data_IF_187058649453
#
_entry.id   IF_187058649453
#
_cell.length_a   1.000
_cell.length_b   1.000
_cell.length_c   1.000
_cell.angle_alpha   90.00
_cell.angle_beta   90.00
_cell.angle_gamma   90.00
#
_symmetry.space_group_name_H-M   'P 1'
#
loop_
_entity.id
_entity.type
_entity.pdbx_description
1 polymer ?
#
# COMPACT_ATOMS: atom_id res chain seq x y z
N UNK A 1 0.77 18.81 13.43
CA UNK A 1 1.82 19.35 12.59
C UNK A 1 1.20 17.37 11.93
N UNK A 2 1.22 16.99 11.06
CA UNK A 2 1.07 15.34 10.74
C UNK A 2 2.19 15.19 10.22
N UNK A 3 2.85 13.75 10.48
CA UNK A 3 3.54 12.84 10.44
C UNK A 3 4.02 12.41 8.79
N UNK A 4 5.31 13.09 8.16
CA UNK A 4 5.64 13.06 6.71
C UNK A 4 6.14 11.29 7.26
N UNK A 5 5.47 10.42 6.59
CA UNK A 5 6.03 8.98 6.70
C UNK A 5 6.32 8.43 5.01
N UNK A 6 7.87 8.24 4.19
CA UNK A 6 8.47 7.90 3.50
C UNK A 6 8.56 5.99 3.23
N UNK A 7 8.61 5.41 2.36
CA UNK A 7 8.50 4.05 2.47
C UNK A 7 9.32 4.07 1.33
N UNK A 8 10.74 3.79 1.17
CA UNK A 8 11.82 3.84 0.25
C UNK A 8 11.75 2.78 -0.87
N UNK A 9 12.16 2.85 -2.13
CA UNK A 9 12.85 2.23 -3.01
C UNK A 9 13.01 0.37 -3.20
N UNK A 10 12.26 -0.15 -1.82
CA UNK A 10 12.25 -1.16 -1.40
C UNK A 10 11.36 -2.64 -2.65
N UNK A 11 12.33 -3.18 -2.73
CA UNK A 11 11.46 -4.46 -3.67
C UNK A 11 10.71 -5.96 -2.53
N UNK A 12 10.40 -4.57 -1.57
CA UNK A 12 9.49 -5.63 -0.43
C UNK A 12 8.42 -6.13 -1.29
N UNK A 13 7.96 -7.11 -0.63
CA UNK A 13 6.35 -8.14 -0.82
C UNK A 13 5.68 -6.79 -0.71
N UNK A 14 4.21 -7.53 -1.30
CA UNK A 14 3.22 -6.74 -1.15
C UNK A 14 2.80 -6.57 -0.23
N UNK A 15 2.49 -7.99 0.89
CA UNK A 15 2.24 -8.08 1.96
C UNK A 15 3.34 -7.13 2.85
N UNK A 16 4.35 -7.26 3.04
CA UNK A 16 5.59 -6.37 3.63
C UNK A 16 5.01 -5.19 3.85
N UNK A 17 4.64 -4.29 2.66
CA UNK A 17 4.14 -3.20 2.18
C UNK A 17 2.78 -2.68 3.31
N UNK A 18 1.61 -3.79 2.83
CA UNK A 18 0.32 -3.72 3.83
C UNK A 18 0.80 -3.31 5.24
N UNK A 19 1.54 -4.50 5.46
CA UNK A 19 1.58 -4.26 6.63
C UNK A 19 2.18 -2.98 7.83
N UNK A 20 3.22 -2.13 6.36
CA UNK A 20 3.30 -0.93 6.86
C UNK A 20 2.40 0.27 6.85
N UNK A 21 1.61 -0.41 5.66
CA UNK A 21 0.52 1.01 5.95
C UNK A 21 -0.53 0.49 7.02
N UNK A 22 -0.93 -0.70 7.34
CA UNK A 22 -1.64 -0.85 8.62
C UNK A 22 -0.95 -0.34 9.92
N UNK A 23 0.15 -0.46 9.85
CA UNK A 23 0.92 0.05 11.12
C UNK A 23 1.17 1.47 11.56
N UNK A 24 1.04 2.22 10.52
CA UNK A 24 1.03 3.67 10.63
C UNK A 24 -0.52 4.05 10.34
N UNK A 25 -1.39 3.20 10.23
CA UNK A 25 -3.26 3.53 10.21
C UNK A 25 -3.42 4.11 9.11
N UNK A 26 -2.58 3.97 7.92
CA UNK A 26 -2.79 4.78 6.99
C UNK A 26 -4.20 3.95 6.09
N UNK A 27 -5.08 4.94 6.01
CA UNK A 27 -6.87 4.75 5.58
C UNK A 27 -6.86 5.07 4.16
N UNK A 28 -6.10 5.78 3.56
CA UNK A 28 -6.13 5.87 2.03
C UNK A 28 -5.22 6.31 1.32
N UNK A 29 -4.16 5.61 0.44
CA UNK A 29 -3.16 6.02 -0.50
C UNK A 29 -3.61 6.08 -2.09
N UNK A 30 -2.77 7.18 -2.74
CA UNK A 30 -3.07 7.38 -3.78
C UNK A 30 -1.93 7.14 -4.58
N UNK A 31 -2.28 6.55 -6.03
CA UNK A 31 -1.24 5.90 -7.04
C UNK A 31 -1.10 7.51 -7.77
N UNK A 32 0.26 8.45 -7.81
CA UNK A 32 0.37 9.16 -8.29
C UNK A 32 1.27 9.17 -9.70
N UNK A 33 1.59 7.62 -10.19
CA UNK A 33 1.84 7.08 -11.53
C UNK A 33 1.13 7.51 -12.76
N UNK A 34 1.42 7.64 -13.91
CA UNK A 34 1.03 8.30 -15.06
C UNK A 34 0.45 7.13 -15.52
N UNK A 35 1.05 5.69 -15.45
CA UNK A 35 0.58 4.46 -16.04
C UNK A 35 0.49 3.73 -14.37
N UNK A 36 -0.50 3.29 -14.10
CA UNK A 36 -0.02 2.81 -12.58
C UNK A 36 0.03 0.61 -13.32
N UNK A 37 1.00 0.80 -13.83
CA UNK A 37 1.63 -1.11 -14.43
C UNK A 37 3.01 -0.97 -14.49
N UNK A 38 3.22 -1.99 -13.81
CA UNK A 38 4.81 -2.33 -13.52
C UNK A 38 5.38 -3.81 -14.34
N UNK A 39 5.87 -3.90 -15.18
CA UNK A 39 6.37 -5.06 -15.97
C UNK A 39 7.44 -5.70 -14.89
N UNK A 40 7.89 -5.09 -13.91
CA UNK A 40 9.12 -6.09 -12.81
C UNK A 40 8.44 -6.25 -11.44
N UNK A 41 6.77 -5.08 -11.36
CA UNK A 41 6.57 -5.43 -10.43
C UNK A 41 4.90 -5.87 -10.52
N UNK A 42 4.61 -6.86 -10.82
CA UNK A 42 3.00 -6.90 -11.19
C UNK A 42 2.66 -6.66 -9.94
N UNK A 43 2.97 -7.14 -9.17
CA UNK A 43 1.89 -6.96 -7.84
C UNK A 43 1.62 -5.60 -6.97
N UNK A 44 2.27 -4.69 -7.86
CA UNK A 44 1.76 -3.37 -7.87
C UNK A 44 1.00 -2.90 -9.03
N UNK A 45 0.78 -3.74 -9.57
CA UNK A 45 -0.27 -2.98 -11.22
C UNK A 45 -1.84 -2.79 -10.21
N UNK A 46 -2.12 -1.45 -10.80
CA UNK A 46 -3.46 -0.88 -10.12
C UNK A 46 -4.48 -2.14 -9.92
N UNK A 47 -5.28 -3.02 -10.66
CA UNK A 47 -5.98 -3.96 -10.61
C UNK A 47 -5.30 -5.26 -9.60
N UNK A 48 -4.44 -5.64 -9.47
CA UNK A 48 -3.72 -6.70 -8.46
C UNK A 48 -4.13 -5.77 -7.00
N UNK A 49 -3.38 -4.64 -7.14
CA UNK A 49 -3.21 -3.68 -5.86
C UNK A 49 -4.07 -3.21 -4.84
N UNK A 50 -4.78 -2.95 -5.75
CA UNK A 50 -6.62 -2.54 -5.42
C UNK A 50 -6.96 -3.89 -4.78
N UNK A 51 -6.94 -4.84 -5.58
CA UNK A 51 -7.95 -6.13 -5.39
C UNK A 51 -7.22 -6.52 -3.62
N UNK A 52 -5.90 -6.47 -3.48
CA UNK A 52 -5.38 -7.33 -2.19
C UNK A 52 -5.49 -6.01 -1.61
N UNK A 53 -5.39 -4.93 -1.03
CA UNK A 53 -5.93 -3.57 -0.29
C UNK A 53 -7.30 -3.78 -0.34
N UNK A 54 -8.29 -4.13 -0.75
CA UNK A 54 -9.64 -4.64 -0.62
C UNK A 54 -10.19 -5.89 -0.07
N UNK A 55 -9.27 -6.92 -0.12
CA UNK A 55 -9.13 -8.15 0.50
C UNK A 55 -8.26 -8.54 1.81
N UNK A 56 -7.30 -7.15 2.35
CA UNK A 56 -6.61 -7.32 3.24
C UNK A 56 -7.54 -6.72 4.62
N UNK A 57 -7.89 -7.79 5.61
CA UNK A 57 -8.57 -7.30 7.10
C UNK A 57 -7.72 -5.92 7.29
N UNK A 58 -8.85 -4.46 7.49
CA UNK A 58 -8.83 -3.70 8.19
C UNK A 58 -8.64 -3.95 9.40
N UNK A 59 -7.62 -3.55 10.16
CA UNK A 59 -7.66 -3.42 12.09
C UNK A 59 -8.48 -2.34 12.13
N UNK A 60 -9.43 -3.13 12.70
CA UNK A 60 -10.56 -1.89 13.56
C UNK A 60 -9.65 -1.78 14.67
N UNK A 61 -8.71 -0.46 14.57
CA UNK A 61 -8.64 0.00 16.32
C UNK A 61 -9.89 0.18 16.67
N UNK A 62 -10.18 -0.76 17.15
CA UNK A 62 -11.24 -0.64 18.41
C UNK A 62 -11.18 0.38 19.42
N UNK A 63 -11.89 1.49 19.40
CA UNK A 63 -11.88 2.49 21.15
C UNK A 63 -11.91 1.29 22.21
#
# INVERSE_FOLDING_TARGET
>A
MQPLSSIGHSQHSLESFIILLQQHNVTALADVRSIPYNRRLPQFNFETFAFTLNSSPRRVQGS
#
